data_IF_040804569377
#
_entry.id   IF_040804569377
#
_cell.length_a   1.000
_cell.length_b   1.000
_cell.length_c   1.000
_cell.angle_alpha   90.00
_cell.angle_beta   90.00
_cell.angle_gamma   90.00
#
_symmetry.space_group_name_H-M   'P 1'
#
loop_
_entity.id
_entity.type
_entity.pdbx_description
1 polymer ?
#
# COMPACT_ATOMS: atom_id res chain seq x y z
N UNK A 1 -2.35 15.08 -13.14
CA UNK A 1 -2.62 16.65 -12.56
C UNK A 1 -2.62 17.43 -14.49
N UNK A 2 -1.83 16.92 -15.33
CA UNK A 2 -1.48 17.69 -16.56
C UNK A 2 -3.62 17.51 -17.23
N UNK A 3 -4.05 16.83 -17.28
CA UNK A 3 -5.41 16.86 -17.78
C UNK A 3 -6.47 17.66 -16.76
N UNK A 4 -6.13 17.87 -16.00
CA UNK A 4 -7.28 19.14 -15.46
C UNK A 4 -6.94 20.37 -15.92
N UNK A 5 -5.98 20.72 -16.08
CA UNK A 5 -5.86 21.64 -16.61
C UNK A 5 -5.46 22.24 -18.31
N UNK A 6 -5.73 23.28 -18.47
CA UNK A 6 -5.49 23.87 -20.24
C UNK A 6 -4.26 23.12 -20.75
N UNK A 7 -4.40 22.81 -22.06
CA UNK A 7 -3.38 22.10 -22.92
C UNK A 7 -1.70 22.87 -22.76
N UNK A 8 -1.65 24.05 -22.55
CA UNK A 8 -0.74 24.66 -22.85
C UNK A 8 0.38 25.26 -20.97
N UNK A 9 -0.85 25.26 -19.66
CA UNK A 9 -0.33 25.17 -18.89
C UNK A 9 0.75 24.58 -18.28
N UNK A 10 1.58 25.59 -17.84
CA UNK A 10 2.81 25.10 -17.62
C UNK A 10 2.77 24.49 -15.98
N UNK A 11 3.54 23.88 -15.51
CA UNK A 11 3.64 23.54 -14.09
C UNK A 11 4.87 23.40 -13.42
N UNK A 12 5.16 24.41 -12.53
CA UNK A 12 6.73 24.24 -12.05
C UNK A 12 7.21 22.68 -11.47
N UNK A 13 8.25 22.23 -11.15
CA UNK A 13 8.85 21.02 -10.70
C UNK A 13 8.62 21.29 -9.37
N UNK A 14 8.41 21.95 -8.09
CA UNK A 14 8.11 22.29 -7.23
C UNK A 14 6.61 22.06 -7.22
N UNK A 15 5.63 22.68 -7.43
CA UNK A 15 4.12 22.41 -7.15
C UNK A 15 3.91 20.77 -8.09
N UNK A 16 4.87 20.27 -8.49
CA UNK A 16 4.41 18.81 -8.46
C UNK A 16 5.24 18.11 -7.46
N UNK A 17 6.26 18.36 -6.78
CA UNK A 17 6.60 17.91 -5.38
C UNK A 17 5.46 18.12 -4.39
N UNK A 18 5.06 18.93 -4.01
CA UNK A 18 4.13 19.55 -3.31
C UNK A 18 3.24 18.39 -3.18
N UNK A 19 2.08 18.66 -4.93
CA UNK A 19 0.87 17.95 -4.70
C UNK A 19 1.04 16.39 -4.38
N UNK A 20 2.10 15.91 -5.08
CA UNK A 20 2.63 14.01 -4.80
C UNK A 20 2.86 14.16 -3.18
N UNK A 21 3.57 14.93 -2.10
CA UNK A 21 3.71 15.09 -0.66
C UNK A 21 2.30 14.83 -0.08
N UNK A 22 0.93 15.85 -0.83
CA UNK A 22 -0.22 15.94 -0.56
C UNK A 22 -0.95 14.51 -0.74
N UNK A 23 -1.01 13.62 -1.77
CA UNK A 23 -1.71 13.09 -2.15
C UNK A 23 -1.11 11.73 -1.14
N UNK A 24 0.40 12.13 -1.05
CA UNK A 24 0.50 10.84 -0.14
C UNK A 24 -0.50 11.12 1.52
N UNK A 25 -0.43 12.55 2.07
CA UNK A 25 -1.18 12.75 2.88
C UNK A 25 -2.77 12.05 3.00
N UNK A 26 -3.00 12.55 1.38
CA UNK A 26 -4.96 12.10 1.78
C UNK A 26 -4.75 11.03 1.73
N UNK A 27 -4.08 10.08 1.30
CA UNK A 27 -4.02 8.34 1.43
C UNK A 27 -4.05 7.84 3.34
N UNK A 28 -3.37 8.70 3.64
CA UNK A 28 -3.19 8.47 5.12
C UNK A 28 -4.01 8.92 5.65
N UNK A 29 -4.89 10.38 5.64
CA UNK A 29 -5.92 11.17 5.66
C UNK A 29 -7.01 9.92 5.63
N UNK A 30 -7.81 9.33 4.39
CA UNK A 30 -8.41 8.70 4.49
C UNK A 30 -8.40 7.28 4.96
N UNK A 31 -7.65 6.66 5.00
CA UNK A 31 -7.33 5.45 5.48
C UNK A 31 -7.46 5.74 7.05
N UNK A 32 -6.64 6.50 7.68
CA UNK A 32 -7.08 6.72 9.47
C UNK A 32 -8.29 6.84 9.45
N UNK A 33 -9.22 7.67 9.06
CA UNK A 33 -10.89 7.89 9.20
C UNK A 33 -11.34 6.66 9.04
N UNK A 34 -11.23 5.70 8.00
CA UNK A 34 -11.90 4.35 7.81
C UNK A 34 -11.49 3.65 8.71
N UNK A 35 -10.47 3.29 9.39
CA UNK A 35 -9.41 2.44 9.96
C UNK A 35 -10.37 3.03 11.61
N UNK A 36 -10.54 4.06 11.61
CA UNK A 36 -11.26 4.36 13.12
C UNK A 36 -12.85 3.84 13.35
N UNK A 37 -13.10 3.87 12.13
CA UNK A 37 -14.79 3.71 12.11
C UNK A 37 -14.79 1.90 11.86
N UNK A 38 -13.77 1.22 11.18
CA UNK A 38 -13.54 -0.05 11.31
C UNK A 38 -13.47 -0.81 12.66
N UNK A 39 -12.50 -0.09 13.58
CA UNK A 39 -12.21 -0.62 14.93
C UNK A 39 -12.54 -0.44 15.80
N UNK A 40 -13.85 0.91 15.88
CA UNK A 40 -14.91 1.11 16.06
C UNK A 40 -16.12 0.02 16.34
N UNK A 41 -16.13 -0.94 14.90
CA UNK A 41 -17.14 -1.66 14.96
C UNK A 41 -16.86 -2.91 15.27
N UNK A 42 -15.35 -3.22 15.60
CA UNK A 42 -14.64 -4.29 16.32
C UNK A 42 -13.93 -5.23 15.49
N UNK A 43 -13.99 -4.74 14.11
CA UNK A 43 -13.33 -5.31 13.14
C UNK A 43 -11.55 -4.97 12.79
N UNK A 44 -10.95 -6.12 11.90
CA UNK A 44 -9.73 -5.42 12.19
C UNK A 44 -8.92 -5.68 10.49
N UNK A 45 -10.09 -5.63 9.76
CA UNK A 45 -10.24 -5.70 8.06
C UNK A 45 -11.31 -4.48 7.99
N UNK A 46 -10.10 -3.56 7.22
CA UNK A 46 -11.15 -2.06 6.50
C UNK A 46 -11.75 -2.74 5.54
N UNK A 47 -12.82 -2.46 5.11
CA UNK A 47 -13.24 -2.62 3.70
C UNK A 47 -13.79 -1.46 2.86
N UNK A 48 -14.31 -2.13 1.68
CA UNK A 48 -14.89 -0.70 0.54
C UNK A 48 -15.82 0.19 1.32
N UNK A 49 -16.63 -0.33 2.17
CA UNK A 49 -17.52 0.58 2.82
C UNK A 49 -17.14 1.64 4.01
N UNK A 50 -16.09 0.84 4.18
CA UNK A 50 -15.56 2.38 5.24
C UNK A 50 -14.51 3.43 5.41
N UNK A 51 -14.39 3.10 3.75
CA UNK A 51 -13.66 4.13 2.51
C UNK A 51 -14.74 4.93 2.65
N UNK A 52 -16.22 4.53 1.85
CA UNK A 52 -17.23 5.38 1.21
C UNK A 52 -17.71 6.02 2.01
N UNK A 53 -17.65 5.72 3.68
CA UNK A 53 -18.29 6.36 4.55
C UNK A 53 -17.20 7.15 5.02
N UNK A 54 -15.75 7.59 5.38
CA UNK A 54 -14.78 8.16 5.21
C UNK A 54 -14.74 9.92 4.42
N UNK A 55 -15.11 8.97 3.10
CA UNK A 55 -14.91 9.86 2.38
C UNK A 55 -16.40 10.61 2.29
N UNK A 56 -17.37 10.39 2.75
CA UNK A 56 -18.57 11.46 3.43
C UNK A 56 -18.41 12.02 4.51
N UNK A 57 -17.94 11.49 5.72
CA UNK A 57 -17.69 12.70 6.68
C UNK A 57 -16.49 13.36 6.54
N UNK A 58 -15.47 13.03 5.99
CA UNK A 58 -14.24 13.83 5.61
C UNK A 58 -14.49 15.17 4.57
N UNK A 59 -15.96 15.25 3.94
CA UNK A 59 -16.20 16.16 3.02
C UNK A 59 -16.24 15.94 1.48
N UNK A 60 -15.83 14.94 1.46
CA UNK A 60 -15.60 14.19 -0.06
C UNK A 60 -16.53 13.33 -0.80
N UNK A 61 -17.95 14.38 -0.68
CA UNK A 61 -19.06 13.21 -0.88
C UNK A 61 -19.07 13.53 -2.36
N UNK A 62 -18.76 14.49 -3.34
CA UNK A 62 -18.38 14.36 -4.63
C UNK A 62 -17.68 12.59 -5.30
N UNK A 63 -17.04 12.50 -4.49
CA UNK A 63 -16.53 10.94 -4.89
C UNK A 63 -16.84 9.85 -4.46
N UNK A 64 -17.84 9.74 -3.76
CA UNK A 64 -18.80 8.70 -3.28
C UNK A 64 -19.72 8.01 -3.95
N UNK A 65 -20.28 8.66 -4.97
CA UNK A 65 -21.16 8.11 -6.10
C UNK A 65 -19.82 7.32 -7.13
N UNK A 66 -19.34 8.26 -7.67
CA UNK A 66 -18.22 7.11 -8.20
C UNK A 66 -17.50 6.11 -7.83
N UNK A 67 -17.15 6.09 -6.59
CA UNK A 67 -16.48 5.15 -5.97
C UNK A 67 -17.47 3.53 -5.22
N UNK A 68 -18.82 4.14 -5.52
CA UNK A 68 -19.48 3.04 -5.28
C UNK A 68 -19.94 2.13 -6.16
N UNK A 69 -19.91 2.89 -7.59
CA UNK A 69 -19.93 2.41 -8.32
C UNK A 69 -18.71 1.61 -8.97
N UNK A 70 -17.41 1.83 -8.68
CA UNK A 70 -16.56 1.35 -8.74
C UNK A 70 -16.35 0.27 -7.99
N UNK A 71 -16.85 0.15 -6.94
CA UNK A 71 -16.54 -0.79 -5.68
C UNK A 71 -17.88 -1.81 -6.05
N UNK A 72 -18.80 -1.98 -6.95
CA UNK A 72 -19.59 -2.81 -7.70
C UNK A 72 -19.20 -3.49 -8.72
N UNK A 73 -18.64 -2.48 -9.73
CA UNK A 73 -17.84 -3.38 -10.81
C UNK A 73 -16.58 -4.67 -10.17
N UNK A 74 -16.02 -4.07 -8.95
CA UNK A 74 -14.95 -4.66 -8.78
C UNK A 74 -15.38 -6.13 -7.93
N UNK A 75 -16.76 -6.02 -7.12
CA UNK A 75 -17.04 -6.95 -6.45
C UNK A 75 -17.64 -8.34 -8.05
N UNK A 76 -18.04 -7.25 -9.12
CA UNK A 76 -18.49 -8.29 -9.49
C UNK A 76 -17.98 -9.12 -10.83
N UNK A 77 -16.07 -8.91 -10.87
CA UNK A 77 -15.00 -9.24 -11.03
C UNK A 77 -14.59 -9.84 -10.32
N UNK A 78 -14.52 -9.97 -9.30
CA UNK A 78 -13.97 -10.32 -8.17
C UNK A 78 -14.76 -12.03 -7.61
N UNK A 79 -16.35 -11.50 -7.79
CA UNK A 79 -16.70 -12.75 -8.09
C UNK A 79 -16.65 -13.94 -8.73
N UNK A 80 -16.61 -13.24 -10.17
CA UNK A 80 -16.41 -13.87 -11.66
C UNK A 80 -15.02 -14.92 -11.29
N UNK A 81 -14.49 -14.12 -10.86
CA UNK A 81 -12.78 -14.54 -10.51
C UNK A 81 -12.97 -15.98 -9.89
N UNK A 82 -13.30 -15.52 -8.67
CA UNK A 82 -13.37 -16.34 -7.82
C UNK A 82 -14.88 -18.06 -7.45
N UNK A 83 -15.71 -17.60 -8.91
CA UNK A 83 -16.35 -18.73 -9.30
C UNK A 83 -15.24 -19.78 -10.90
N UNK A 84 -14.35 -18.77 -11.03
CA UNK A 84 -14.11 -19.04 -12.28
C UNK A 84 -12.71 -19.65 -11.64
N UNK A 85 -12.68 -19.57 -10.22
CA UNK A 85 -11.38 -20.60 -9.46
C UNK A 85 -11.54 -21.96 -8.82
N UNK A 86 -13.32 -22.07 -9.08
CA UNK A 86 -14.05 -22.98 -8.51
C UNK A 86 -14.17 -24.10 -9.29
N UNK A 87 -13.92 -23.94 -10.48
CA UNK A 87 -13.86 -25.03 -11.84
C UNK A 87 -12.20 -25.72 -11.61
N UNK A 88 -11.65 -24.97 -11.21
CA UNK A 88 -10.51 -25.67 -11.29
C UNK A 88 -9.52 -25.88 -9.73
N UNK A 89 -9.10 -27.13 -9.52
CA UNK A 89 -9.01 -27.80 -8.10
C UNK A 89 -7.44 -27.00 -8.36
N UNK A 90 -7.46 -26.24 -6.66
CA UNK A 90 -6.15 -26.52 -5.95
C UNK A 90 -4.82 -25.71 -6.21
N UNK A 91 -4.87 -24.40 -5.22
CA UNK A 91 -3.60 -23.72 -5.06
C UNK A 91 -2.60 -22.74 -5.97
N UNK A 92 -2.80 -21.72 -5.01
CA UNK A 92 -1.92 -20.23 -4.82
C UNK A 92 -2.13 -19.30 -4.56
N UNK A 93 -1.74 -18.58 -3.50
CA UNK A 93 -1.86 -17.34 -2.62
C UNK A 93 -1.74 -16.23 -2.39
N UNK A 94 -2.89 -15.45 -2.00
CA UNK A 94 -2.10 -13.85 -1.92
C UNK A 94 -1.19 -13.20 -2.08
N UNK A 95 -0.50 -13.13 -3.29
CA UNK A 95 0.31 -12.32 -3.53
C UNK A 95 -0.04 -10.82 -4.36
N UNK A 96 -1.19 -10.76 -5.21
CA UNK A 96 -1.87 -9.36 -5.58
C UNK A 96 -1.90 -8.28 -4.60
N UNK A 97 -1.81 -7.91 -3.24
CA UNK A 97 -1.90 -7.12 -2.81
C UNK A 97 -0.24 -5.99 -2.53
N UNK A 98 0.35 -7.06 -2.45
CA UNK A 98 2.00 -6.18 -2.03
C UNK A 98 2.42 -5.71 -3.70
N UNK A 99 1.80 -5.77 -4.46
CA UNK A 99 2.30 -5.44 -6.48
C UNK A 99 1.76 -3.61 -6.19
N UNK A 100 0.56 -3.29 -5.43
CA UNK A 100 0.59 -1.87 -5.46
C UNK A 100 0.93 -0.98 -4.42
N UNK A 101 1.68 -1.47 -3.33
CA UNK A 101 2.64 -0.97 -2.64
C UNK A 101 4.00 -0.58 -3.27
N UNK A 102 4.54 -2.21 -4.42
CA UNK A 102 5.73 -2.06 -5.00
C UNK A 102 5.37 -0.93 -6.29
N UNK A 103 4.68 -0.47 -6.62
CA UNK A 103 4.17 0.12 -7.83
C UNK A 103 4.28 2.08 -7.50
N UNK A 104 3.93 2.06 -6.14
CA UNK A 104 4.26 3.38 -5.29
C UNK A 104 5.60 3.87 -4.98
N UNK A 105 6.37 2.59 -4.83
CA UNK A 105 8.34 2.81 -4.48
C UNK A 105 8.99 3.46 -5.88
N UNK A 106 8.62 2.22 -6.82
CA UNK A 106 9.11 2.77 -8.55
C UNK A 106 9.20 3.84 -9.30
N UNK A 107 8.06 5.00 -8.27
CA UNK A 107 7.58 6.34 -8.80
C UNK A 107 9.02 6.94 -8.04
N UNK A 108 9.14 6.38 -6.72
CA UNK A 108 10.17 7.24 -5.23
C UNK A 108 11.72 7.82 -6.20
N UNK A 109 12.16 6.99 -7.28
CA UNK A 109 13.47 7.19 -7.66
C UNK A 109 14.30 8.56 -7.94
N UNK A 110 13.44 9.65 -7.88
CA UNK A 110 13.91 10.75 -8.04
C UNK A 110 14.73 11.93 -6.70
N UNK A 111 14.28 11.42 -5.89
CA UNK A 111 15.07 12.14 -4.52
C UNK A 111 15.64 12.07 -3.95
N UNK A 112 17.21 10.69 -4.23
CA UNK A 112 18.02 10.70 -3.82
C UNK A 112 19.27 11.49 -4.30
N UNK A 113 19.33 13.02 -3.88
CA UNK A 113 20.18 13.83 -4.14
C UNK A 113 20.26 14.67 -3.70
N UNK A 114 20.43 14.82 -1.99
CA UNK A 114 20.66 15.48 -0.81
C UNK A 114 20.97 15.47 0.18
N UNK A 115 22.26 14.61 0.50
CA UNK A 115 22.76 14.93 1.92
C UNK A 115 23.78 14.10 2.12
N UNK A 116 25.01 14.27 1.32
CA UNK A 116 26.60 13.92 1.94
C UNK A 116 27.15 14.35 2.92
N UNK A 117 27.86 13.38 3.76
CA UNK A 117 28.65 13.77 4.61
C UNK A 117 29.01 12.41 5.99
N UNK A 118 30.20 12.05 5.51
CA UNK A 118 31.34 11.73 6.49
C UNK A 118 30.84 10.61 7.97
N UNK A 119 31.50 9.41 8.18
CA UNK A 119 31.95 8.63 9.17
C UNK A 119 31.60 7.39 9.37
N UNK A 120 31.89 6.36 9.02
CA UNK A 120 33.05 6.01 9.35
C UNK A 120 33.48 5.01 10.65
N UNK A 121 32.99 3.81 10.79
CA UNK A 121 33.84 2.73 11.42
C UNK A 121 33.36 1.43 11.17
N UNK A 122 34.65 0.89 10.50
CA UNK A 122 34.20 -0.59 10.61
C UNK A 122 34.73 -1.44 11.60
N UNK A 123 33.97 -3.22 11.78
CA UNK A 123 34.53 -3.73 12.30
C UNK A 123 34.15 -4.86 11.68
N UNK A 124 35.47 -5.94 11.91
CA UNK A 124 36.28 -6.72 10.66
C UNK A 124 36.36 -8.32 11.84
N UNK A 125 35.77 -9.69 11.01
CA UNK A 125 36.32 -10.82 12.09
C UNK A 125 34.79 -11.57 11.93
N UNK A 126 34.58 -12.79 11.66
CA UNK A 126 35.09 -13.61 11.47
C UNK A 126 35.82 -14.76 12.28
N UNK A 127 35.42 -16.52 11.96
CA UNK A 127 36.32 -17.30 12.64
C UNK A 127 36.04 -18.21 13.32
N UNK A 128 35.32 -19.19 13.37
CA UNK A 128 36.08 -20.58 14.38
C UNK A 128 35.22 -20.70 15.18
N UNK A 129 34.72 -22.29 15.53
CA UNK A 129 34.86 -23.49 15.60
C UNK A 129 35.06 -24.12 16.77
N UNK A 130 35.01 -25.48 16.40
CA UNK A 130 35.24 -26.41 17.75
C UNK A 130 34.04 -26.46 18.98
N UNK A 131 33.22 -27.99 19.42
CA UNK A 131 33.74 -29.01 19.69
C UNK A 131 32.90 -29.56 20.60
N UNK A 132 32.72 -31.46 20.57
CA UNK A 132 31.95 -31.94 21.47
C UNK A 132 30.18 -32.58 21.72
N UNK A 133 30.51 -33.35 21.22
CA UNK A 133 30.41 -35.04 21.90
C UNK A 133 29.08 -35.35 22.65
N UNK A 134 28.26 -36.45 22.66
CA UNK A 134 27.50 -37.42 23.24
C UNK A 134 25.81 -37.25 23.28
N UNK A 135 25.36 -38.53 22.88
CA UNK A 135 25.42 -39.37 23.02
C UNK A 135 23.85 -39.70 23.62
N UNK A 136 22.28 -40.39 23.20
CA UNK A 136 21.67 -41.58 23.72
C UNK A 136 21.00 -41.16 25.30
N UNK A 137 19.52 -41.34 25.19
CA UNK A 137 18.45 -42.31 24.82
C UNK A 137 17.05 -41.69 24.91
N UNK A 138 16.36 -42.23 24.19
CA UNK A 138 15.54 -43.66 24.41
C UNK A 138 14.74 -43.53 25.33
N UNK A 139 13.48 -43.50 25.66
CA UNK A 139 12.24 -44.02 26.27
C UNK A 139 11.06 -43.28 25.27
#
# INVERSE_FOLDING_TARGET
MKKALPANAKISKDAKETVQECVSEFISFITGEASDKCQREKRKTINGDDLLWAMTTLGFEDYVDPLKHYLHKFREIEGERAAASSSTTSGVSAAAAADVARSAAANAGGYAGAMGGRGGFGHQGGGGGSSGLGRQDGA
#
